data_IF_289782731150
#
_entry.id   IF_289782731150
#
_cell.length_a   1.000
_cell.length_b   1.000
_cell.length_c   1.000
_cell.angle_alpha   90.00
_cell.angle_beta   90.00
_cell.angle_gamma   90.00
#
_symmetry.space_group_name_H-M   'P 1'
#
loop_
_entity.id
_entity.type
_entity.pdbx_description
1 polymer ?
#
# COMPACT_ATOMS: atom_id res chain seq x y z
N UNK A 1 -33.09 49.63 -44.56
CA UNK A 1 -32.42 49.55 -44.35
C UNK A 1 -31.94 48.28 -43.40
N UNK A 2 -32.27 47.80 -42.21
CA UNK A 2 -32.23 47.29 -41.80
C UNK A 2 -31.33 47.03 -40.94
N UNK A 3 -31.00 47.56 -39.72
CA UNK A 3 -29.74 47.28 -38.84
C UNK A 3 -29.75 46.15 -38.26
N UNK A 4 -28.88 45.52 -38.80
CA UNK A 4 -28.43 44.14 -38.35
C UNK A 4 -27.97 44.25 -37.06
N UNK A 5 -28.73 43.18 -35.85
CA UNK A 5 -28.38 43.51 -34.98
C UNK A 5 -26.73 42.72 -34.78
N UNK A 6 -26.15 43.40 -34.60
CA UNK A 6 -24.84 43.38 -33.73
C UNK A 6 -24.99 43.07 -32.10
N UNK A 7 -25.07 41.27 -32.39
CA UNK A 7 -24.97 40.68 -30.94
C UNK A 7 -23.84 41.42 -30.32
N UNK A 8 -23.91 42.48 -28.95
CA UNK A 8 -22.54 42.59 -28.49
C UNK A 8 -21.88 41.28 -27.75
N UNK A 9 -20.58 41.53 -28.57
CA UNK A 9 -19.61 40.23 -28.31
C UNK A 9 -19.97 39.86 -26.67
N UNK A 10 -20.13 39.28 -26.17
CA UNK A 10 -20.48 39.01 -24.43
C UNK A 10 -18.93 39.09 -23.76
N UNK A 11 -17.46 39.13 -24.92
CA UNK A 11 -16.46 38.45 -24.46
C UNK A 11 -15.45 39.88 -24.58
N UNK A 12 -15.85 40.84 -25.51
CA UNK A 12 -15.06 41.88 -25.73
C UNK A 12 -15.53 43.40 -26.55
N UNK A 13 -15.08 44.49 -26.15
CA UNK A 13 -15.57 45.63 -26.95
C UNK A 13 -14.72 45.41 -28.09
N UNK A 14 -15.07 45.26 -29.63
CA UNK A 14 -14.46 45.32 -30.55
C UNK A 14 -13.58 46.19 -30.86
N UNK A 15 -13.99 47.29 -30.69
CA UNK A 15 -13.60 48.68 -31.08
C UNK A 15 -12.33 49.40 -29.79
N UNK A 16 -12.43 48.71 -28.80
CA UNK A 16 -11.50 48.92 -27.84
C UNK A 16 -10.10 48.35 -27.91
N UNK A 17 -9.20 48.45 -27.37
CA UNK A 17 -7.88 47.70 -27.41
C UNK A 17 -7.96 46.65 -25.80
N UNK A 18 -7.43 45.60 -26.44
CA UNK A 18 -7.29 44.76 -25.39
C UNK A 18 -6.18 43.56 -25.54
N UNK A 19 -5.91 42.57 -24.37
CA UNK A 19 -4.81 41.87 -24.37
C UNK A 19 -5.57 40.39 -24.22
N UNK A 20 -5.03 39.42 -24.79
CA UNK A 20 -5.51 38.15 -25.08
C UNK A 20 -4.60 37.18 -24.38
N UNK A 21 -4.40 36.48 -23.31
CA UNK A 21 -4.51 35.07 -22.60
C UNK A 21 -4.63 34.05 -23.07
N UNK A 22 -3.43 33.16 -23.45
CA UNK A 22 -3.67 31.78 -24.11
C UNK A 22 -3.15 30.63 -23.31
N UNK A 23 -3.53 29.75 -22.85
CA UNK A 23 -3.02 28.46 -21.92
C UNK A 23 -3.36 27.39 -23.16
N UNK A 24 -2.08 26.87 -23.78
CA UNK A 24 -2.28 25.76 -24.82
C UNK A 24 -1.00 24.95 -24.42
N UNK A 25 -1.55 23.49 -24.53
CA UNK A 25 -0.15 22.06 -24.29
C UNK A 25 0.18 21.98 -25.85
N UNK A 26 0.79 22.45 -26.21
CA UNK A 26 1.82 21.83 -27.74
C UNK A 26 1.58 20.57 -28.30
N UNK A 27 0.93 19.73 -27.32
CA UNK A 27 0.30 18.11 -27.66
C UNK A 27 -1.06 17.88 -27.78
N UNK A 28 -1.78 18.91 -27.03
CA UNK A 28 -3.04 18.88 -26.87
C UNK A 28 -3.23 17.23 -26.06
N UNK A 29 -2.66 17.56 -25.27
CA UNK A 29 -2.75 16.18 -24.24
C UNK A 29 -3.16 16.85 -22.65
N UNK A 30 -3.22 18.42 -22.73
CA UNK A 30 -3.87 18.93 -21.32
C UNK A 30 -4.49 20.02 -21.88
N UNK A 31 -5.48 20.09 -20.95
CA UNK A 31 -6.88 21.14 -20.90
C UNK A 31 -7.22 21.59 -19.51
N UNK A 32 -7.05 22.94 -18.87
CA UNK A 32 -7.04 23.39 -18.11
C UNK A 32 -8.10 23.03 -17.29
N UNK A 33 -8.65 22.61 -16.00
CA UNK A 33 -10.01 22.77 -15.34
C UNK A 33 -11.09 24.07 -15.69
N UNK A 34 -9.97 24.58 -15.47
CA UNK A 34 -10.60 26.18 -15.18
C UNK A 34 -10.50 27.30 -16.51
N UNK A 35 -11.91 27.30 -17.31
CA UNK A 35 -11.85 27.54 -18.47
C UNK A 35 -10.89 28.95 -18.94
N UNK A 36 -11.13 29.69 -17.49
CA UNK A 36 -9.74 31.19 -18.11
C UNK A 36 -8.52 30.93 -18.08
N UNK A 37 -8.01 29.67 -17.15
CA UNK A 37 -6.55 29.31 -17.43
C UNK A 37 -6.17 28.74 -18.79
N UNK A 38 -6.93 28.60 -19.74
CA UNK A 38 -7.39 28.38 -21.42
C UNK A 38 -7.35 29.73 -22.29
N UNK A 39 -8.17 29.80 -21.96
CA UNK A 39 -8.57 31.99 -22.62
C UNK A 39 -8.90 32.66 -21.76
N UNK A 40 -8.34 33.95 -22.01
CA UNK A 40 -8.78 35.40 -21.05
C UNK A 40 -8.93 36.34 -21.88
N UNK A 41 -9.66 37.05 -22.33
CA UNK A 41 -9.64 38.76 -22.61
C UNK A 41 -10.12 39.61 -21.60
N UNK A 42 -8.72 40.11 -21.82
CA UNK A 42 -8.49 41.80 -20.94
C UNK A 42 -9.22 43.05 -21.79
N UNK A 43 -9.84 44.02 -21.42
CA UNK A 43 -10.05 45.28 -21.75
C UNK A 43 -9.77 46.22 -20.51
N UNK A 44 -9.87 45.91 -19.33
CA UNK A 44 -9.54 46.42 -18.68
C UNK A 44 -8.42 46.35 -16.94
N UNK A 45 -8.07 47.13 -16.47
CA UNK A 45 -6.80 46.83 -15.21
C UNK A 45 -5.78 46.89 -16.46
N UNK A 46 -5.08 46.43 -15.00
CA UNK A 46 -3.05 46.52 -15.44
C UNK A 46 -3.06 44.67 -16.36
N UNK A 47 -2.58 44.81 -17.51
CA UNK A 47 -2.40 43.88 -18.14
C UNK A 47 -1.31 43.03 -17.80
N UNK A 48 -0.02 43.94 -17.03
CA UNK A 48 0.94 43.00 -16.26
C UNK A 48 0.67 42.01 -14.98
N UNK A 49 0.21 42.90 -14.26
CA UNK A 49 -0.50 42.21 -13.15
C UNK A 49 -1.82 41.47 -13.32
N UNK A 50 -2.40 41.33 -14.21
CA UNK A 50 -3.78 40.00 -14.83
C UNK A 50 -3.05 39.16 -15.11
N UNK A 51 -1.94 39.52 -16.05
CA UNK A 51 -1.36 38.25 -17.15
C UNK A 51 -0.38 37.66 -16.04
N UNK A 52 -0.03 38.39 -14.80
CA UNK A 52 1.26 37.74 -13.78
C UNK A 52 0.22 36.40 -12.30
N UNK A 53 -1.06 36.84 -12.59
CA UNK A 53 -2.18 36.34 -11.77
C UNK A 53 -2.63 34.93 -12.78
N UNK A 54 -2.79 35.60 -14.04
CA UNK A 54 -2.53 33.95 -14.94
C UNK A 54 -1.84 32.64 -15.46
N UNK A 55 -0.60 33.32 -14.67
CA UNK A 55 0.61 32.46 -14.94
C UNK A 55 0.59 31.57 -13.10
N UNK A 56 0.36 32.41 -12.76
CA UNK A 56 -0.21 31.94 -11.08
C UNK A 56 -0.83 30.73 -10.55
N UNK A 57 -2.57 31.13 -11.88
CA UNK A 57 -3.53 29.98 -11.68
C UNK A 57 -3.44 28.70 -12.47
N UNK A 58 -2.30 28.76 -13.57
CA UNK A 58 -2.08 27.86 -14.23
C UNK A 58 -0.91 27.61 -13.96
N UNK A 59 -0.02 27.85 -12.33
CA UNK A 59 1.23 26.94 -12.00
C UNK A 59 0.53 26.55 -10.88
N UNK A 60 -0.63 27.05 -10.09
CA UNK A 60 -1.19 26.02 -9.16
C UNK A 60 -2.24 24.91 -9.37
N UNK A 61 -2.71 25.03 -10.63
CA UNK A 61 -3.60 23.70 -11.30
C UNK A 61 -2.47 22.36 -12.04
N UNK A 62 -1.04 23.22 -12.08
CA UNK A 62 -0.05 22.31 -12.56
C UNK A 62 0.63 21.81 -11.15
N UNK A 63 0.52 22.11 -10.28
CA UNK A 63 0.58 21.42 -8.62
C UNK A 63 -0.11 20.21 -8.58
N UNK A 64 -0.93 20.08 -8.80
CA UNK A 64 -2.09 18.85 -8.86
C UNK A 64 -1.24 17.60 -9.74
N UNK A 65 -0.65 18.08 -10.65
CA UNK A 65 -0.36 16.95 -11.86
C UNK A 65 0.94 16.34 -11.50
N UNK A 66 0.83 14.88 -11.90
CA UNK A 66 2.28 14.67 -11.93
C UNK A 66 3.49 14.70 -12.14
N UNK A 67 3.24 15.70 -13.39
CA UNK A 67 4.32 16.17 -13.69
C UNK A 67 3.87 17.23 -15.16
N UNK A 68 4.42 18.47 -15.00
CA UNK A 68 4.06 19.78 -15.44
C UNK A 68 3.74 19.36 -17.00
N UNK A 69 2.99 20.11 -17.31
CA UNK A 69 2.44 19.86 -18.90
C UNK A 69 3.13 20.81 -20.16
N UNK A 70 3.32 20.44 -20.83
CA UNK A 70 4.55 21.03 -21.87
C UNK A 70 3.30 21.99 -22.92
N UNK A 71 2.84 22.93 -21.96
CA UNK A 71 2.11 23.98 -21.98
C UNK A 71 2.71 25.63 -22.33
N UNK A 72 2.11 26.02 -23.53
CA UNK A 72 2.84 27.35 -23.60
C UNK A 72 1.93 28.43 -23.19
N UNK A 73 2.15 29.72 -22.17
CA UNK A 73 1.24 30.37 -21.66
C UNK A 73 1.84 32.04 -22.42
N UNK A 74 0.62 32.38 -23.43
CA UNK A 74 0.84 33.22 -24.71
C UNK A 74 -0.30 34.55 -23.76
N UNK A 75 0.63 36.03 -24.24
CA UNK A 75 0.08 37.27 -24.40
C UNK A 75 0.28 37.78 -25.46
N UNK A 76 -1.09 38.04 -26.25
CA UNK A 76 -1.25 39.19 -27.29
C UNK A 76 -1.95 40.27 -26.76
N UNK A 77 -1.11 41.50 -27.66
CA UNK A 77 -1.86 42.84 -26.91
C UNK A 77 -2.16 42.83 -28.59
N UNK A 78 -3.26 43.36 -28.44
CA UNK A 78 -4.25 44.14 -29.89
C UNK A 78 -4.56 45.65 -29.54
N UNK A 79 -4.22 46.56 -30.77
CA UNK A 79 -4.59 47.73 -30.81
C UNK A 79 -6.54 47.83 -30.66
N UNK A 80 -6.91 47.28 -31.02
CA UNK A 80 -8.30 46.96 -30.85
C UNK A 80 -8.77 45.51 -31.50
N UNK A 81 -9.73 44.99 -30.56
CA UNK A 81 -10.57 43.84 -30.26
C UNK A 81 -10.97 43.15 -32.13
N UNK A 82 -11.06 43.94 -32.85
CA UNK A 82 -11.25 43.49 -34.43
C UNK A 82 -10.93 42.38 -35.28
N UNK A 83 -9.91 42.44 -35.13
CA UNK A 83 -8.87 41.33 -35.47
C UNK A 83 -9.05 39.91 -34.58
N UNK A 84 -10.04 39.93 -33.44
CA UNK A 84 -9.99 38.68 -32.81
C UNK A 84 -11.60 37.58 -33.60
N UNK A 85 -11.32 37.12 -33.62
CA UNK A 85 -12.19 35.80 -34.26
C UNK A 85 -13.23 35.95 -33.40
N UNK A 86 -14.72 35.78 -33.94
CA UNK A 86 -15.53 35.71 -33.09
C UNK A 86 -15.64 34.52 -32.14
N UNK A 87 -15.99 34.55 -31.20
CA UNK A 87 -16.41 33.68 -30.06
C UNK A 87 -17.50 32.78 -30.08
N UNK A 88 -17.35 31.34 -30.49
CA UNK A 88 -19.37 30.71 -30.43
C UNK A 88 -18.87 30.28 -29.10
N UNK A 89 -19.78 30.72 -28.05
CA UNK A 89 -20.49 30.30 -26.58
C UNK A 89 -20.70 28.86 -26.69
N UNK A 90 -20.95 28.30 -27.66
CA UNK A 90 -21.08 26.60 -27.73
C UNK A 90 -19.85 25.90 -27.78
N UNK A 91 -18.52 26.57 -28.76
CA UNK A 91 -17.24 26.24 -28.65
C UNK A 91 -16.28 26.00 -27.95
N UNK A 92 -15.82 25.02 -27.43
CA UNK A 92 -15.19 24.51 -26.16
C UNK A 92 -13.41 25.60 -26.80
N UNK A 93 -13.32 26.57 -25.76
CA UNK A 93 -12.28 27.26 -25.85
C UNK A 93 -11.07 26.46 -26.42
N UNK A 94 -10.09 25.16 -25.71
CA UNK A 94 -9.51 24.75 -26.35
C UNK A 94 -9.69 24.53 -28.53
N UNK A 95 -10.68 24.17 -28.69
CA UNK A 95 -11.00 23.77 -29.92
C UNK A 95 -11.11 25.66 -30.64
N UNK A 96 -11.71 26.76 -30.31
CA UNK A 96 -11.62 27.99 -30.80
C UNK A 96 -10.08 28.16 -30.55
N UNK A 97 -9.27 28.05 -29.74
CA UNK A 97 -7.80 28.44 -29.58
C UNK A 97 -7.36 27.66 -30.95
N UNK A 98 -7.32 26.58 -30.85
CA UNK A 98 -6.73 25.75 -31.60
C UNK A 98 -6.73 25.17 -33.68
N UNK A 99 -8.26 26.02 -33.13
CA UNK A 99 -8.62 25.69 -34.65
C UNK A 99 -9.45 27.23 -35.49
N UNK A 100 -9.44 28.01 -34.62
CA UNK A 100 -9.79 29.45 -35.34
C UNK A 100 -8.70 30.60 -34.64
N UNK A 101 -8.09 30.96 -33.30
CA UNK A 101 -7.74 32.10 -32.92
C UNK A 101 -6.55 31.68 -33.08
N UNK A 102 -5.77 30.77 -32.85
CA UNK A 102 -3.85 30.59 -33.06
C UNK A 102 -3.62 30.67 -34.54
N UNK A 103 -4.69 29.90 -35.72
CA UNK A 103 -4.26 29.69 -37.23
C UNK A 103 -4.61 31.06 -37.62
N UNK A 104 -5.80 32.19 -37.04
CA UNK A 104 -5.87 33.36 -37.95
C UNK A 104 -4.84 34.15 -37.34
N UNK A 105 -4.39 34.32 -35.81
CA UNK A 105 -2.98 35.07 -35.47
C UNK A 105 -1.94 34.93 -36.19
N UNK A 106 -1.33 33.65 -36.76
CA UNK A 106 -0.36 33.09 -37.51
C UNK A 106 -0.46 33.44 -38.61
N UNK A 107 -1.90 33.17 -39.54
CA UNK A 107 -2.09 33.90 -41.01
C UNK A 107 -1.90 34.81 -41.05
N UNK A 108 -2.41 35.85 -39.69
CA UNK A 108 -2.43 37.17 -40.35
C UNK A 108 -0.65 38.03 -39.63
N UNK A 109 -0.08 37.43 -39.90
CA UNK A 109 1.81 37.39 -38.70
C UNK A 109 1.02 38.39 -37.43
N UNK A 110 1.00 38.03 -36.44
CA UNK A 110 0.25 38.97 -35.47
C UNK A 110 0.71 37.72 -33.95
N UNK A 111 2.12 38.32 -33.91
CA UNK A 111 3.13 37.51 -32.71
C UNK A 111 2.45 38.15 -31.23
N UNK A 112 3.04 36.65 -30.20
CA UNK A 112 2.89 37.14 -28.82
C UNK A 112 3.43 37.91 -28.33
N UNK A 113 3.20 39.14 -27.46
CA UNK A 113 3.93 39.85 -26.67
C UNK A 113 4.62 39.18 -25.96
N UNK A 114 4.32 38.24 -24.80
CA UNK A 114 5.01 37.66 -24.44
C UNK A 114 4.65 35.95 -24.75
N UNK A 115 6.05 35.10 -24.47
CA UNK A 115 5.52 34.03 -24.57
C UNK A 115 6.60 32.71 -23.63
N UNK A 116 5.60 32.13 -22.68
CA UNK A 116 6.22 31.67 -21.15
C UNK A 116 5.80 29.73 -21.06
N UNK A 117 7.05 29.14 -21.47
CA UNK A 117 6.71 28.06 -20.77
C UNK A 117 5.89 27.78 -19.49
N UNK A 118 4.82 27.17 -19.40
CA UNK A 118 4.25 26.83 -17.84
C UNK A 118 5.54 26.01 -17.03
N UNK A 119 6.34 25.25 -17.74
CA UNK A 119 7.55 24.13 -16.80
C UNK A 119 8.70 25.42 -16.51
N UNK A 120 8.69 26.74 -16.77
CA UNK A 120 9.93 27.57 -16.83
C UNK A 120 9.00 28.56 -15.89
N UNK A 121 7.73 29.04 -15.74
CA UNK A 121 7.08 29.53 -14.85
C UNK A 121 6.43 28.72 -13.54
N UNK A 122 6.88 27.47 -13.63
CA UNK A 122 6.27 26.36 -12.28
C UNK A 122 8.29 27.00 -11.71
N UNK A 123 8.70 26.99 -12.09
CA UNK A 123 10.26 26.46 -11.27
C UNK A 123 10.95 27.84 -11.18
N UNK A 124 10.47 29.07 -12.24
CA UNK A 124 10.62 30.73 -11.88
C UNK A 124 10.46 30.90 -10.62
N UNK A 125 8.59 30.46 -10.60
CA UNK A 125 7.90 30.81 -9.31
C UNK A 125 8.16 29.90 -8.17
N UNK A 126 8.61 28.81 -7.76
CA UNK A 126 9.32 28.14 -6.44
C UNK A 126 10.25 28.67 -6.14
N UNK A 127 11.90 28.95 -7.18
CA UNK A 127 12.72 29.45 -6.54
C UNK A 127 13.05 30.68 -6.53
N UNK A 128 12.29 31.67 -7.54
CA UNK A 128 12.64 33.16 -7.12
C UNK A 128 11.45 34.24 -7.42
N UNK A 129 10.08 33.29 -6.74
CA UNK A 129 8.86 34.02 -6.51
C UNK A 129 8.74 34.86 -7.86
N UNK A 130 8.68 34.55 -9.25
CA UNK A 130 8.86 35.38 -10.27
C UNK A 130 8.39 34.51 -11.59
N UNK A 131 7.07 34.15 -11.80
CA UNK A 131 6.14 33.56 -12.42
C UNK A 131 6.71 33.69 -14.34
N UNK A 132 7.25 35.17 -14.61
CA UNK A 132 7.26 35.31 -16.19
C UNK A 132 8.22 34.79 -16.47
N UNK A 133 9.64 34.78 -15.93
CA UNK A 133 10.38 33.94 -16.17
C UNK A 133 11.19 34.29 -17.75
N UNK A 134 10.75 35.30 -18.45
CA UNK A 134 10.93 35.14 -19.42
C UNK A 134 12.62 35.88 -19.79
N UNK A 135 12.82 37.10 -18.97
CA UNK A 135 14.29 37.67 -18.84
C UNK A 135 15.24 36.47 -18.51
N UNK A 136 14.68 35.41 -17.58
CA UNK A 136 15.40 34.47 -16.93
C UNK A 136 16.02 32.92 -18.31
N UNK A 137 15.18 33.09 -18.68
CA UNK A 137 15.48 31.92 -19.67
C UNK A 137 16.84 31.25 -20.39
N UNK A 138 17.47 32.32 -20.64
CA UNK A 138 19.36 32.33 -21.21
C UNK A 138 19.86 31.73 -20.06
N UNK A 139 19.50 32.37 -18.64
CA UNK A 139 20.65 31.70 -18.07
C UNK A 139 19.57 31.00 -16.95
N UNK A 140 18.73 30.33 -16.92
CA UNK A 140 17.75 28.85 -16.06
C UNK A 140 18.86 27.79 -16.97
N UNK A 141 18.99 27.87 -18.40
CA UNK A 141 20.05 26.38 -19.19
C UNK A 141 21.83 26.51 -18.53
N UNK A 142 21.87 27.81 -18.19
CA UNK A 142 22.88 26.94 -16.82
C UNK A 142 22.81 26.75 -15.64
N UNK A 143 22.04 27.02 -15.20
CA UNK A 143 21.52 26.45 -13.40
C UNK A 143 21.18 24.48 -13.66
N UNK A 144 22.55 23.94 -12.98
CA UNK A 144 22.33 22.23 -12.51
C UNK A 144 20.80 21.51 -12.13
N UNK A 145 20.39 22.62 -11.15
CA UNK A 145 19.21 22.65 -10.51
C UNK A 145 17.61 23.00 -11.42
N UNK A 146 17.71 23.18 -12.28
CA UNK A 146 17.11 23.55 -13.77
C UNK A 146 16.79 22.44 -14.56
N UNK A 147 18.50 21.87 -15.12
CA UNK A 147 18.62 21.13 -15.84
C UNK A 147 18.18 19.44 -15.30
N UNK A 148 18.49 19.42 -14.04
CA UNK A 148 17.68 18.18 -12.88
C UNK A 148 16.23 18.45 -12.81
N UNK A 149 15.65 19.37 -12.82
CA UNK A 149 14.19 19.54 -12.48
C UNK A 149 13.62 18.94 -13.96
N UNK A 150 14.10 18.98 -15.02
CA UNK A 150 13.63 19.20 -16.71
C UNK A 150 14.06 17.86 -16.60
N UNK A 151 14.77 17.20 -16.06
CA UNK A 151 15.04 15.34 -16.55
C UNK A 151 13.89 14.88 -15.51
N UNK A 152 13.62 15.05 -14.48
CA UNK A 152 12.51 14.83 -13.61
C UNK A 152 11.28 15.30 -14.28
N UNK A 153 10.79 15.75 -14.82
CA UNK A 153 9.56 15.97 -15.18
C UNK A 153 9.54 15.50 -16.33
N UNK A 154 10.33 15.15 -17.25
CA UNK A 154 10.80 14.51 -18.71
C UNK A 154 10.53 12.99 -18.30
N UNK A 155 11.02 12.09 -17.05
CA UNK A 155 11.57 10.67 -16.61
C UNK A 155 9.73 10.48 -16.40
N UNK A 156 9.08 11.64 -15.20
CA UNK A 156 7.66 11.63 -14.82
C UNK A 156 6.64 11.18 -16.51
N UNK A 157 7.08 12.67 -17.44
CA UNK A 157 6.39 12.06 -18.32
C UNK A 157 6.15 10.78 -18.93
N UNK A 158 7.47 10.38 -19.32
CA UNK A 158 7.33 8.95 -19.52
C UNK A 158 6.91 7.90 -18.82
N UNK A 159 7.14 8.00 -17.63
CA UNK A 159 6.37 6.91 -16.58
C UNK A 159 5.14 7.11 -16.59
N UNK A 160 4.10 8.28 -16.93
CA UNK A 160 2.68 8.29 -17.06
C UNK A 160 2.19 8.31 -18.24
N UNK A 161 3.06 8.02 -19.20
CA UNK A 161 2.84 7.57 -20.79
C UNK A 161 2.34 8.96 -21.28
N UNK A 162 2.51 10.32 -21.40
CA UNK A 162 2.72 11.44 -21.34
C UNK A 162 0.60 11.93 -21.19
N UNK A 163 0.52 11.24 -20.17
CA UNK A 163 -1.13 11.24 -19.38
C UNK A 163 -0.58 12.76 -18.49
N UNK A 164 -0.84 13.87 -18.11
CA UNK A 164 -0.46 14.89 -17.36
C UNK A 164 -1.51 15.07 -16.53
N UNK A 165 -2.28 14.19 -15.97
CA UNK A 165 -3.53 14.27 -14.83
C UNK A 165 -3.23 12.74 -14.65
N UNK A 166 -3.38 12.66 -12.68
CA UNK A 166 -3.59 11.49 -12.80
C UNK A 166 -5.16 11.46 -13.49
N UNK A 167 -5.22 9.89 -13.39
CA UNK A 167 -6.78 9.44 -13.46
C UNK A 167 -7.12 8.43 -12.50
N UNK A 168 -8.42 8.66 -11.97
CA UNK A 168 -9.24 8.68 -11.29
C UNK A 168 -10.57 7.92 -11.28
N UNK A 169 -10.98 6.38 -10.08
CA UNK A 169 -10.20 7.12 -8.71
C UNK A 169 -8.98 6.66 -8.57
N UNK A 170 -8.24 7.37 -7.12
CA UNK A 170 -7.33 6.61 -6.66
C UNK A 170 -7.72 5.69 -6.09
N UNK A 171 -7.13 4.88 -6.37
CA UNK A 171 -7.13 2.97 -5.05
C UNK A 171 -6.17 3.38 -3.76
N UNK A 172 -6.72 3.54 -3.02
CA UNK A 172 -5.82 3.88 -1.35
C UNK A 172 -5.84 2.27 -0.71
N UNK A 173 -4.91 2.11 -0.31
CA UNK A 173 -4.79 0.73 0.54
C UNK A 173 -4.58 1.29 2.43
N UNK A 174 -4.94 0.80 2.87
CA UNK A 174 -4.75 0.91 4.17
C UNK A 174 -4.96 0.18 4.86
N UNK A 175 -3.41 -0.24 6.09
CA UNK A 175 -3.45 -1.53 6.95
C UNK A 175 -2.59 -0.63 8.11
N UNK A 176 -2.33 -1.36 9.46
CA UNK A 176 -1.73 -0.85 10.27
C UNK A 176 0.03 -0.50 10.24
N UNK A 177 0.68 -0.59 8.83
CA UNK A 177 1.70 0.01 8.61
C UNK A 177 1.71 1.85 8.22
N UNK A 178 0.34 2.07 7.34
CA UNK A 178 -0.36 3.08 7.10
C UNK A 178 -1.03 2.84 5.68
N UNK A 179 -0.62 4.25 4.70
CA UNK A 179 -1.85 4.27 3.59
C UNK A 179 -0.34 4.01 2.17
N UNK A 180 -0.95 3.58 1.53
CA UNK A 180 -0.39 3.52 -0.18
C UNK A 180 -0.99 4.20 -0.91
N UNK A 181 -1.17 4.88 -1.93
CA UNK A 181 -2.17 5.64 -2.86
C UNK A 181 -1.56 5.30 -4.15
N UNK A 182 -2.60 5.08 -4.75
CA UNK A 182 -1.96 4.12 -6.52
C UNK A 182 -3.40 5.43 -7.39
N UNK A 183 -2.74 5.66 -8.53
CA UNK A 183 -3.28 5.88 -9.61
C UNK A 183 -4.04 5.46 -10.47
N UNK A 184 -5.38 5.76 -11.07
CA UNK A 184 -6.11 5.03 -11.35
C UNK A 184 -5.25 4.51 -13.28
N UNK A 185 -4.34 4.97 -13.42
CA UNK A 185 -3.75 4.79 -14.95
C UNK A 185 -2.90 3.91 -14.71
N UNK A 186 -2.07 3.52 -15.82
CA UNK A 186 -1.44 1.62 -15.94
C UNK A 186 -0.57 1.68 -15.01
N UNK A 187 0.25 2.55 -14.26
CA UNK A 187 1.09 2.27 -13.37
C UNK A 187 0.76 1.88 -11.98
N UNK A 188 -0.27 2.96 -11.63
CA UNK A 188 -1.00 2.71 -10.28
C UNK A 188 -1.83 1.39 -10.54
N UNK A 189 -2.74 1.29 -11.64
CA UNK A 189 -3.69 -0.02 -11.30
C UNK A 189 -2.41 -1.20 -11.61
N UNK A 190 -1.35 -1.15 -11.62
CA UNK A 190 -0.44 -1.98 -11.69
C UNK A 190 -0.04 -2.05 -10.37
N UNK A 191 0.57 -0.79 -9.85
CA UNK A 191 1.06 -1.10 -8.30
C UNK A 191 0.03 -1.50 -7.63
N UNK A 192 -1.12 -1.09 -7.57
CA UNK A 192 -2.32 -1.41 -6.93
C UNK A 192 -2.73 -3.60 -6.86
N UNK A 193 -2.15 -3.95 -8.30
CA UNK A 193 -2.56 -4.95 -8.50
C UNK A 193 -1.68 -6.09 -7.69
N UNK A 194 -0.31 -5.48 -7.68
CA UNK A 194 1.21 -6.10 -7.01
C UNK A 194 0.96 -6.40 -5.50
N UNK A 195 0.18 -4.98 -4.95
CA UNK A 195 0.12 -4.67 -3.79
C UNK A 195 -0.60 -5.71 -3.22
N UNK A 196 -2.00 -6.15 -3.93
CA UNK A 196 -3.02 -7.24 -3.36
C UNK A 196 -2.33 -8.37 -3.40
N UNK A 197 -1.18 -8.62 -4.29
CA UNK A 197 -0.85 -9.69 -4.68
C UNK A 197 0.49 -10.22 -3.67
N UNK A 198 1.41 -9.68 -3.70
CA UNK A 198 2.06 -9.37 -2.05
C UNK A 198 1.66 -9.62 -1.25
N UNK A 199 0.57 -8.42 -0.39
CA UNK A 199 -0.03 -9.01 0.77
C UNK A 199 -0.75 -9.99 0.59
N UNK A 200 -1.60 -11.03 -0.47
CA UNK A 200 -1.85 -12.29 -0.60
C UNK A 200 -0.81 -13.17 -0.47
N UNK A 201 0.02 -13.36 -0.80
CA UNK A 201 1.02 -14.06 -0.93
C UNK A 201 1.90 -14.13 0.61
N UNK A 202 1.85 -13.21 1.60
CA UNK A 202 2.21 -13.51 2.76
C UNK A 202 1.16 -13.31 4.00
N UNK A 203 -0.12 -13.37 3.31
CA UNK A 203 -1.15 -13.36 4.46
C UNK A 203 -1.12 -13.85 5.91
N UNK A 204 -0.66 -15.42 5.56
CA UNK A 204 -0.23 -16.06 6.37
C UNK A 204 1.36 -15.85 7.36
N UNK A 205 2.09 -15.01 6.73
CA UNK A 205 3.61 -14.78 7.10
C UNK A 205 3.33 -14.00 8.12
N UNK A 206 3.99 -14.55 9.50
CA UNK A 206 4.37 -14.31 10.85
C UNK A 206 5.12 -12.98 11.45
N UNK A 207 5.45 -12.62 10.26
CA UNK A 207 6.52 -11.47 9.61
C UNK A 207 6.12 -9.74 8.81
N UNK A 208 5.05 -10.79 8.63
CA UNK A 208 4.50 -9.42 7.52
C UNK A 208 2.64 -9.27 8.48
N UNK A 209 2.34 -8.93 9.49
CA UNK A 209 1.42 -8.13 9.90
C UNK A 209 0.70 -7.06 9.73
N UNK A 210 0.26 -7.20 8.39
CA UNK A 210 -1.25 -6.34 7.99
C UNK A 210 -2.03 -5.37 9.37
N UNK A 211 -2.29 -6.30 10.37
CA UNK A 211 -3.23 -6.24 10.85
C UNK A 211 -4.55 -6.26 10.57
N UNK A 212 -4.82 -5.00 9.54
CA UNK A 212 -6.35 -4.95 8.77
C UNK A 212 -6.07 -4.41 7.06
N UNK A 213 -6.75 -4.72 6.43
CA UNK A 213 -6.70 -4.21 5.08
C UNK A 213 -8.09 -3.76 4.85
N UNK A 214 -8.06 -2.48 4.76
CA UNK A 214 -8.86 -1.30 3.77
C UNK A 214 -8.28 -0.70 2.55
N UNK A 215 -9.80 -1.21 1.75
CA UNK A 215 -9.58 -0.59 0.28
C UNK A 215 -10.33 0.87 -0.01
N UNK A 216 -9.80 1.58 -0.67
CA UNK A 216 -10.95 2.76 -0.81
C UNK A 216 -10.71 3.40 -2.13
N UNK A 217 -11.91 4.23 -2.55
CA UNK A 217 -11.86 5.03 -3.73
C UNK A 217 -12.12 5.97 -3.60
N UNK A 218 -11.13 6.91 -4.10
CA UNK A 218 -10.96 8.16 -3.56
C UNK A 218 -10.44 9.36 -5.00
N UNK A 219 -11.65 10.20 -5.21
CA UNK A 219 -11.69 11.35 -6.14
C UNK A 219 -10.99 12.85 -5.41
N UNK A 220 -10.80 12.61 -4.17
CA UNK A 220 -10.03 13.95 -3.89
C UNK A 220 -8.55 13.66 -4.59
N UNK A 221 -8.38 15.54 -4.93
CA UNK A 221 -7.05 15.95 -5.29
C UNK A 221 -6.56 17.16 -4.55
N UNK A 222 -5.30 16.98 -4.11
CA UNK A 222 -4.53 18.27 -3.47
C UNK A 222 -3.33 18.04 -3.86
N UNK A 223 -2.32 19.47 -3.87
CA UNK A 223 -0.71 19.49 -4.36
C UNK A 223 0.12 18.21 -3.40
N UNK A 224 0.02 18.45 -2.00
CA UNK A 224 0.49 17.50 -1.38
C UNK A 224 0.09 16.06 -1.22
N UNK A 225 -0.36 15.68 -1.99
CA UNK A 225 -0.66 14.47 -2.68
C UNK A 225 0.20 13.31 -3.72
N UNK A 226 0.47 14.80 -4.07
CA UNK A 226 1.20 14.54 -5.62
C UNK A 226 2.54 13.29 -5.42
N UNK A 227 3.43 13.82 -4.11
CA UNK A 227 5.07 13.26 -3.93
C UNK A 227 4.17 11.79 -3.31
N UNK A 228 3.15 11.69 -2.87
CA UNK A 228 2.67 10.51 -1.98
C UNK A 228 1.72 9.50 -3.49
N UNK A 229 1.11 9.95 -4.48
CA UNK A 229 0.74 9.25 -5.35
C UNK A 229 1.75 8.33 -6.50
N UNK A 230 1.92 7.03 -6.24
CA UNK A 230 2.33 5.84 -7.09
C UNK A 230 3.91 5.67 -5.91
N UNK A 231 4.29 6.71 -4.86
CA UNK A 231 5.16 6.28 -4.71
C UNK A 231 6.13 5.14 -3.90
N UNK A 232 5.08 3.79 -4.14
CA UNK A 232 5.36 2.74 -4.03
C UNK A 232 6.59 2.71 -5.05
N UNK A 233 6.23 2.48 -6.05
CA UNK A 233 7.21 2.30 -7.58
C UNK A 233 8.39 2.76 -7.63
N UNK A 234 9.16 2.03 -7.62
CA UNK A 234 11.08 1.85 -8.12
C UNK A 234 11.22 1.46 -9.06
N UNK A 235 11.95 3.15 -9.75
CA UNK A 235 12.67 2.69 -11.34
C UNK A 235 13.84 1.78 -10.84
N UNK A 236 13.55 0.60 -11.57
CA UNK A 236 14.97 -0.10 -11.21
C UNK A 236 16.39 0.07 -12.21
N UNK A 237 15.87 1.27 -13.11
CA UNK A 237 16.95 1.84 -14.10
C UNK A 237 16.70 2.95 -14.81
N UNK A 238 17.57 3.77 -15.01
CA UNK A 238 17.06 5.03 -15.75
C UNK A 238 16.82 4.69 -17.31
N UNK A 239 15.36 4.72 -17.73
CA UNK A 239 15.17 4.61 -19.08
C UNK A 239 15.04 3.44 -19.76
N UNK A 240 15.02 2.10 -18.58
CA UNK A 240 14.53 0.36 -18.76
C UNK A 240 13.07 0.60 -18.07
N UNK A 241 12.25 -0.21 -18.97
CA UNK A 241 10.73 -0.29 -18.29
C UNK A 241 10.20 -1.52 -17.20
N UNK A 242 11.85 -1.64 -16.59
CA UNK A 242 12.30 -2.66 -15.50
C UNK A 242 11.79 -1.80 -14.20
N UNK A 243 10.38 -2.46 -13.51
CA UNK A 243 10.55 -1.17 -12.45
C UNK A 243 9.90 -2.62 -11.43
N UNK A 244 9.78 -1.87 -9.63
CA UNK A 244 10.00 -3.13 -8.75
C UNK A 244 8.80 -2.08 -7.71
N UNK A 245 8.24 -2.82 -6.65
CA UNK A 245 7.21 -1.94 -6.30
C UNK A 245 7.82 -2.39 -4.78
N UNK A 246 7.64 -1.09 -3.58
CA UNK A 246 8.00 -1.26 -2.38
C UNK A 246 7.29 -1.56 -1.63
N UNK A 247 6.71 -2.35 -1.05
CA UNK A 247 5.68 -2.96 0.04
C UNK A 247 6.31 -3.20 1.37
N UNK A 248 7.53 -2.77 1.52
CA UNK A 248 7.79 -2.82 2.75
C UNK A 248 7.28 -2.59 4.31
N UNK A 249 6.93 -2.44 5.27
CA UNK A 249 6.40 -1.53 6.26
C UNK A 249 6.86 0.02 5.92
N UNK A 250 8.25 0.03 6.04
CA UNK A 250 8.56 1.56 6.08
C UNK A 250 8.40 2.05 4.50
N UNK A 251 7.58 1.65 3.79
CA UNK A 251 7.65 2.77 2.70
C UNK A 251 5.79 2.91 2.58
N UNK A 252 5.33 3.00 3.52
CA UNK A 252 3.88 3.45 4.29
C UNK A 252 3.71 4.44 4.52
N UNK A 253 2.71 5.62 3.56
CA UNK A 253 2.75 6.80 4.40
C UNK A 253 1.96 6.60 5.46
N UNK A 254 2.32 7.21 6.45
CA UNK A 254 1.94 8.06 7.93
C UNK A 254 0.79 8.73 7.94
N UNK A 255 -0.25 8.62 8.94
CA UNK A 255 -1.51 9.08 8.93
C UNK A 255 -1.44 11.08 9.08
N UNK A 256 -0.32 10.79 9.65
CA UNK A 256 -0.05 12.57 9.85
C UNK A 256 1.00 13.14 8.88
N UNK A 257 0.96 12.32 7.99
CA UNK A 257 1.67 13.24 6.22
C UNK A 257 0.94 13.25 5.32
N UNK A 258 -0.63 12.77 5.67
CA UNK A 258 -1.83 12.82 4.84
C UNK A 258 -2.47 14.08 4.90
N UNK A 259 -3.19 14.83 4.23
CA UNK A 259 -3.91 15.72 3.99
C UNK A 259 -5.25 15.19 5.04
N UNK A 260 -5.87 16.30 5.92
CA UNK A 260 -7.02 16.07 6.88
C UNK A 260 -7.96 15.95 5.73
N UNK A 261 -8.08 16.71 4.85
CA UNK A 261 -9.57 16.33 4.07
C UNK A 261 -9.81 15.33 3.45
N UNK A 262 -8.12 15.24 3.05
CA UNK A 262 -8.35 13.86 2.03
C UNK A 262 -8.48 12.30 2.88
N UNK A 263 -8.14 12.13 4.10
CA UNK A 263 -8.66 11.16 4.90
C UNK A 263 -10.16 11.29 5.52
N UNK A 264 -10.91 12.17 5.64
CA UNK A 264 -12.05 12.71 5.73
C UNK A 264 -13.17 12.35 4.86
N UNK A 265 -12.40 12.33 3.38
CA UNK A 265 -12.82 12.00 2.46
C UNK A 265 -12.85 10.59 2.13
N UNK A 266 -12.25 9.92 2.68
CA UNK A 266 -12.06 8.20 2.72
C UNK A 266 -13.60 7.14 3.17
N UNK A 267 -13.92 6.44 2.29
CA UNK A 267 -15.02 5.59 2.50
C UNK A 267 -14.62 4.22 2.58
N UNK A 268 -14.15 3.24 3.17
CA UNK A 268 -13.95 2.17 2.82
C UNK A 268 -15.01 1.22 1.31
N UNK A 269 -14.35 0.69 0.68
CA UNK A 269 -14.79 -0.15 -0.59
C UNK A 269 -14.90 -1.67 -0.39
N UNK A 270 -13.68 -1.83 0.56
CA UNK A 270 -13.77 -3.18 1.00
C UNK A 270 -12.75 -3.38 2.55
N UNK A 271 -13.22 -4.16 3.58
CA UNK A 271 -12.08 -4.09 4.66
C UNK A 271 -12.58 -6.04 4.77
N UNK A 272 -10.85 -6.38 5.28
CA UNK A 272 -10.39 -7.43 5.86
C UNK A 272 -9.87 -6.79 7.24
N UNK A 273 -10.36 -8.16 8.36
CA UNK A 273 -9.15 -8.00 9.77
C UNK A 273 -8.17 -8.82 9.38
N UNK A 274 -7.77 -9.57 8.38
CA UNK A 274 -6.78 -9.94 7.85
C UNK A 274 -6.31 -11.20 9.08
N UNK A 275 -6.90 -11.61 9.82
CA UNK A 275 -6.30 -12.54 11.02
C UNK A 275 -6.39 -13.85 10.02
N UNK A 276 -5.62 -14.79 10.71
CA UNK A 276 -4.83 -15.74 10.16
C UNK A 276 -5.64 -17.23 10.44
N UNK A 277 -6.84 -16.74 9.66
CA UNK A 277 -8.09 -17.90 9.95
C UNK A 277 -8.85 -18.04 8.89
N UNK A 278 -9.12 -19.67 9.03
CA UNK A 278 -9.68 -20.16 7.58
C UNK A 278 -11.15 -19.51 6.88
N UNK A 279 -11.81 -18.49 8.04
CA UNK A 279 -13.06 -17.67 7.28
C UNK A 279 -12.87 -16.55 6.80
N UNK A 280 -11.03 -15.82 7.15
CA UNK A 280 -11.33 -14.41 7.44
C UNK A 280 -10.09 -14.39 6.00
N UNK A 281 -9.28 -15.24 5.58
CA UNK A 281 -8.49 -15.93 4.30
C UNK A 281 -9.41 -16.28 2.93
N UNK A 282 -10.37 -16.60 3.45
CA UNK A 282 -11.34 -17.16 1.94
C UNK A 282 -12.16 -16.09 1.86
N UNK A 283 -12.94 -14.98 2.92
CA UNK A 283 -13.66 -14.11 2.20
C UNK A 283 -12.72 -13.15 1.04
N UNK A 284 -11.27 -12.98 1.88
CA UNK A 284 -9.94 -12.25 1.23
C UNK A 284 -10.03 -12.71 -0.35
N UNK A 285 -9.53 -14.02 -0.26
CA UNK A 285 -9.32 -14.28 -1.70
C UNK A 285 -10.49 -14.43 -2.05
N UNK A 286 -11.82 -14.64 -1.98
CA UNK A 286 -12.77 -14.48 -2.84
C UNK A 286 -13.15 -13.30 -2.99
N UNK A 287 -12.66 -12.49 -2.30
CA UNK A 287 -13.15 -10.60 -3.27
C UNK A 287 -12.08 -10.37 -4.06
N UNK A 288 -10.59 -11.03 -4.17
CA UNK A 288 -9.82 -10.47 -4.54
C UNK A 288 -9.44 -11.66 -5.86
N UNK A 289 -9.30 -12.37 -5.69
CA UNK A 289 -9.40 -13.14 -7.26
C UNK A 289 -11.19 -13.16 -8.09
N UNK A 290 -12.01 -12.67 -7.50
CA UNK A 290 -12.70 -12.24 -8.58
C UNK A 290 -12.75 -10.55 -9.37
N UNK A 291 -11.96 -10.24 -8.37
CA UNK A 291 -11.89 -8.43 -8.39
C UNK A 291 -11.40 -8.27 -10.25
N UNK A 292 -12.05 -7.62 -10.71
CA UNK A 292 -11.73 -7.08 -12.31
C UNK A 292 -10.28 -6.56 -12.24
N UNK A 293 -9.77 -5.61 -11.06
CA UNK A 293 -8.43 -5.16 -11.18
C UNK A 293 -7.25 -5.75 -10.54
N UNK A 294 -7.54 -6.89 -9.80
CA UNK A 294 -6.65 -7.39 -9.40
C UNK A 294 -6.45 -8.82 -9.95
N UNK A 295 -7.63 -9.71 -10.13
CA UNK A 295 -7.46 -10.56 -10.34
C UNK A 295 -6.09 -11.90 -9.82
N UNK A 296 -6.25 -12.14 -8.53
CA UNK A 296 -5.13 -12.52 -7.82
C UNK A 296 -5.24 -13.92 -7.45
N UNK A 297 -4.40 -14.40 -8.34
CA UNK A 297 -4.19 -16.01 -8.00
C UNK A 297 -3.84 -16.21 -6.05
N UNK A 298 -4.41 -17.57 -6.15
CA UNK A 298 -3.82 -17.62 -4.83
C UNK A 298 -2.81 -19.16 -5.05
N UNK A 299 -2.17 -19.03 -3.94
CA UNK A 299 -0.47 -19.55 -4.15
C UNK A 299 -0.94 -21.09 -3.56
N UNK A 300 -0.51 -22.13 -3.89
CA UNK A 300 -0.72 -23.66 -3.64
C UNK A 300 -0.02 -23.47 -1.87
N UNK A 301 0.40 -22.79 -1.64
CA UNK A 301 0.76 -22.76 -0.02
C UNK A 301 -0.17 -22.04 0.67
N UNK A 302 -0.91 -21.25 -0.14
CA UNK A 302 -1.23 -20.32 1.37
C UNK A 302 -2.90 -21.09 0.65
N UNK A 303 -3.12 -22.06 -0.37
CA UNK A 303 -4.87 -23.05 -0.47
C UNK A 303 -4.60 -23.69 0.88
N UNK A 304 -3.48 -24.48 0.69
CA UNK A 304 -2.45 -25.89 1.47
C UNK A 304 -3.06 -25.48 3.19
N UNK A 305 -2.52 -24.21 3.04
CA UNK A 305 -2.78 -23.77 4.76
C UNK A 305 -4.21 -23.56 5.16
N UNK A 306 -4.76 -22.81 4.01
CA UNK A 306 -6.73 -22.18 4.45
C UNK A 306 -7.17 -23.67 4.57
N UNK A 307 -6.82 -24.63 4.05
CA UNK A 307 -7.52 -26.05 3.83
C UNK A 307 -7.46 -27.10 5.30
N UNK A 308 -6.18 -27.02 6.04
CA UNK A 308 -5.68 -27.36 6.95
C UNK A 308 -6.37 -26.58 8.33
N UNK A 309 -6.25 -25.68 8.22
CA UNK A 309 -6.93 -24.10 9.18
C UNK A 309 -8.57 -24.19 9.34
N UNK A 310 -9.28 -24.66 7.83
CA UNK A 310 -10.31 -25.48 8.16
C UNK A 310 -10.76 -26.76 8.46
N UNK A 311 -9.96 -27.35 8.55
CA UNK A 311 -9.98 -28.99 9.22
C UNK A 311 -9.83 -28.63 10.75
N UNK A 312 -9.08 -27.87 10.70
CA UNK A 312 -8.59 -27.77 12.66
C UNK A 312 -10.22 -27.19 12.93
N UNK A 313 -10.83 -25.87 12.09
CA UNK A 313 -11.93 -25.47 12.73
C UNK A 313 -12.91 -26.56 12.74
N UNK A 314 -12.93 -27.08 11.98
CA UNK A 314 -14.55 -27.82 11.31
C UNK A 314 -14.22 -28.98 12.31
N UNK A 315 -12.69 -29.72 12.09
CA UNK A 315 -13.01 -31.15 12.59
C UNK A 315 -13.18 -32.48 11.48
N UNK A 316 -13.70 -31.76 10.64
CA UNK A 316 -14.33 -32.86 9.00
C UNK A 316 -14.67 -31.79 8.42
N UNK A 317 -14.38 -32.12 6.48
CA UNK A 317 -14.23 -31.10 5.05
C UNK A 317 -14.13 -32.21 4.55
N UNK A 318 -14.73 -31.86 3.28
CA UNK A 318 -14.89 -32.79 1.78
C UNK A 318 -13.13 -32.62 1.46
N UNK A 319 -12.54 -32.93 2.43
CA UNK A 319 -10.71 -33.44 1.72
C UNK A 319 -10.43 -33.94 0.10
N UNK A 320 -11.53 -34.32 -0.44
CA UNK A 320 -11.58 -35.25 -1.75
C UNK A 320 -11.47 -33.83 -3.09
N UNK A 321 -11.57 -32.71 -2.08
CA UNK A 321 -11.12 -31.20 -3.24
C UNK A 321 -9.82 -31.28 -3.64
N UNK A 322 -9.39 -31.02 -4.76
CA UNK A 322 -8.09 -31.59 -5.40
C UNK A 322 -8.20 -30.18 -6.14
N UNK A 323 -6.66 -29.64 -6.22
CA UNK A 323 -5.87 -30.02 -5.96
C UNK A 323 -5.31 -29.72 -4.19
N UNK A 324 -4.81 -30.92 -2.69
CA UNK A 324 -4.73 -30.40 -1.87
C UNK A 324 -3.40 -31.55 -1.29
N UNK A 325 -1.87 -30.76 -1.42
CA UNK A 325 -0.94 -31.47 -0.76
C UNK A 325 -0.61 -32.59 0.16
N UNK A 326 -1.60 -32.57 1.04
CA UNK A 326 -1.98 -33.35 2.58
C UNK A 326 -3.32 -34.69 2.61
N UNK A 327 -3.86 -34.73 1.38
CA UNK A 327 -4.77 -35.24 1.09
C UNK A 327 -4.56 -36.57 1.39
N UNK A 328 -3.66 -37.56 1.07
CA UNK A 328 -3.20 -38.56 1.66
C UNK A 328 -2.95 -39.00 3.02
N UNK A 329 -2.45 -38.20 4.16
CA UNK A 329 -2.00 -38.04 5.10
C UNK A 329 -3.54 -37.82 5.69
N UNK A 330 -4.39 -36.92 5.45
CA UNK A 330 -5.76 -37.04 6.18
C UNK A 330 -6.74 -37.68 5.80
N UNK A 331 -6.66 -38.73 4.32
CA UNK A 331 -7.13 -39.95 4.08
C UNK A 331 -7.87 -40.39 4.89
N UNK A 332 -7.02 -41.42 5.32
CA UNK A 332 -7.19 -42.45 6.51
C UNK A 332 -8.30 -41.89 7.68
N UNK A 333 -8.49 -40.73 8.24
CA UNK A 333 -9.41 -39.87 9.14
C UNK A 333 -10.29 -40.26 8.46
N UNK A 334 -10.91 -39.32 6.94
CA UNK A 334 -12.03 -39.17 6.47
C UNK A 334 -12.58 -40.48 6.32
N UNK A 335 -12.29 -41.26 5.89
CA UNK A 335 -12.37 -42.70 5.71
C UNK A 335 -13.46 -42.98 7.02
N UNK A 336 -12.50 -42.85 8.14
CA UNK A 336 -13.03 -43.22 9.48
C UNK A 336 -14.41 -42.37 9.37
N UNK A 337 -14.29 -41.40 9.46
CA UNK A 337 -15.36 -40.35 9.34
C UNK A 337 -16.21 -40.79 8.77
N UNK A 338 -16.29 -40.98 7.30
CA UNK A 338 -17.53 -41.43 6.44
C UNK A 338 -18.38 -42.72 7.18
N UNK A 339 -17.81 -43.97 7.45
CA UNK A 339 -17.97 -44.90 8.46
C UNK A 339 -19.05 -44.66 9.71
N UNK A 340 -18.50 -43.16 9.99
CA UNK A 340 -19.47 -42.92 11.26
C UNK A 340 -20.50 -41.97 11.07
N UNK A 341 -20.26 -41.31 9.99
CA UNK A 341 -21.69 -40.23 9.89
C UNK A 341 -22.47 -40.72 8.53
N UNK A 342 -22.03 -41.89 7.49
CA UNK A 342 -23.05 -42.61 6.51
C UNK A 342 -23.99 -43.82 7.44
N UNK A 343 -24.54 -43.61 8.40
CA UNK A 343 -25.40 -44.38 9.25
C UNK A 343 -26.77 -44.26 8.74
N UNK A 344 -27.69 -45.48 9.19
CA UNK A 344 -29.24 -45.56 8.11
C UNK A 344 -30.06 -44.84 9.15
N UNK A 345 -29.60 -44.55 10.46
CA UNK A 345 -30.60 -44.38 11.14
C UNK A 345 -29.90 -43.21 12.63
N UNK A 346 -30.34 -42.72 13.18
CA UNK A 346 -30.12 -41.51 14.24
C UNK A 346 -29.24 -42.06 15.32
N UNK A 347 -30.25 -43.18 15.62
CA UNK A 347 -29.70 -43.85 16.71
C UNK A 347 -28.32 -45.02 16.72
N UNK A 348 -28.03 -45.21 15.28
CA UNK A 348 -26.56 -45.77 14.77
C UNK A 348 -25.44 -44.81 14.93
N UNK A 349 -25.53 -43.26 15.17
CA UNK A 349 -25.11 -42.70 15.15
C UNK A 349 -24.10 -42.58 16.54
N UNK A 350 -22.54 -43.09 16.32
CA UNK A 350 -21.75 -43.00 17.54
C UNK A 350 -21.38 -41.60 17.43
N UNK A 351 -21.93 -40.92 18.66
CA UNK A 351 -21.56 -39.53 18.98
C UNK A 351 -20.14 -39.24 19.48
N UNK A 352 -19.63 -40.60 20.15
CA UNK A 352 -18.30 -40.26 21.18
C UNK A 352 -17.34 -40.95 20.01
N UNK A 353 -17.19 -42.05 19.18
CA UNK A 353 -16.41 -41.46 18.00
C UNK A 353 -16.38 -40.46 17.14
N UNK A 354 -17.44 -40.15 16.90
CA UNK A 354 -16.97 -38.96 16.14
C UNK A 354 -16.50 -37.78 16.78
N UNK A 355 -16.27 -37.58 17.75
CA UNK A 355 -15.73 -36.56 18.83
C UNK A 355 -14.65 -36.89 18.89
N UNK A 356 -14.08 -38.22 19.16
CA UNK A 356 -12.58 -38.59 19.38
C UNK A 356 -11.78 -38.96 17.94
N UNK A 357 -12.29 -38.92 17.05
CA UNK A 357 -11.89 -38.75 15.26
C UNK A 357 -11.98 -37.38 14.94
N UNK A 358 -13.02 -36.37 15.40
CA UNK A 358 -12.91 -34.79 15.11
C UNK A 358 -11.76 -34.39 16.04
N UNK A 359 -11.49 -34.68 17.36
CA UNK A 359 -9.90 -34.44 17.82
C UNK A 359 -9.00 -35.30 17.29
N UNK A 360 -8.51 -36.30 16.47
CA UNK A 360 -7.30 -36.74 16.42
C UNK A 360 -7.82 -35.90 14.96
N UNK A 361 -8.22 -35.75 13.88
CA UNK A 361 -8.14 -35.30 12.60
C UNK A 361 -7.77 -33.80 13.03
N UNK A 362 -8.10 -32.84 13.94
CA UNK A 362 -7.78 -31.51 14.19
C UNK A 362 -6.20 -31.50 14.57
N UNK A 363 -5.67 -32.86 15.27
CA UNK A 363 -4.73 -32.46 15.60
C UNK A 363 -3.80 -33.29 14.32
N UNK A 364 -3.60 -33.67 13.58
CA UNK A 364 -2.85 -34.16 12.67
C UNK A 364 -3.21 -32.70 11.49
N UNK A 365 -4.22 -32.66 11.68
CA UNK A 365 -4.02 -30.86 10.34
C UNK A 365 -3.48 -29.96 11.10
N UNK A 366 -3.15 -29.51 12.42
CA UNK A 366 -2.11 -28.53 13.09
C UNK A 366 -0.54 -29.22 13.25
N UNK A 367 -0.65 -30.39 13.63
CA UNK A 367 0.85 -31.19 13.30
C UNK A 367 1.75 -30.98 11.89
N UNK A 368 0.74 -30.89 10.84
CA UNK A 368 1.04 -30.66 9.53
C UNK A 368 1.38 -29.09 9.40
N UNK A 369 0.17 -28.21 9.60
CA UNK A 369 0.67 -26.81 9.65
C UNK A 369 2.02 -26.56 10.83
N UNK A 370 1.88 -27.04 11.56
CA UNK A 370 3.12 -26.44 12.58
C UNK A 370 4.72 -27.30 11.95
N UNK A 371 4.38 -28.50 11.48
CA UNK A 371 6.00 -29.42 10.50
C UNK A 371 6.25 -28.57 9.41
N UNK A 372 5.15 -28.02 8.55
CA UNK A 372 5.32 -27.94 6.84
C UNK A 372 5.50 -26.48 6.82
N UNK A 373 4.85 -25.53 7.42
CA UNK A 373 4.41 -23.98 7.51
C UNK A 373 5.47 -23.55 8.85
N UNK A 374 5.07 -21.89 8.50
CA UNK A 374 5.57 -20.99 9.96
C UNK A 374 4.31 -20.30 9.58
N UNK A 375 3.13 -20.32 10.14
CA UNK A 375 1.84 -19.55 10.05
C UNK A 375 1.63 -18.24 10.91
N UNK A 376 1.41 -17.52 10.84
CA UNK A 376 0.99 -16.61 11.98
C UNK A 376 -0.14 -16.84 12.94
N UNK A 377 0.21 -16.43 14.06
CA UNK A 377 -0.85 -17.28 14.99
C UNK A 377 -0.80 -18.90 15.53
N UNK A 378 -0.11 -20.01 14.66
CA UNK A 378 0.24 -21.39 14.31
C UNK A 378 1.08 -21.88 14.67
N UNK A 379 2.45 -20.93 14.76
CA UNK A 379 3.53 -21.29 14.63
C UNK A 379 3.89 -22.70 15.71
N UNK A 380 4.89 -23.02 14.77
CA UNK A 380 5.68 -24.23 15.87
C UNK A 380 6.05 -23.55 17.23
N UNK A 381 6.44 -24.26 18.50
CA UNK A 381 6.78 -23.92 19.37
C UNK A 381 9.01 -23.82 19.09
N UNK A 382 8.80 -24.31 18.33
CA UNK A 382 10.93 -24.70 17.72
C UNK A 382 10.52 -22.84 16.83
N UNK A 383 9.65 -22.78 16.02
CA UNK A 383 9.83 -21.31 15.01
C UNK A 383 9.51 -20.15 15.98
N UNK A 384 9.19 -19.99 16.82
CA UNK A 384 8.61 -19.34 18.19
C UNK A 384 9.88 -18.86 18.98
N UNK A 385 10.83 -20.07 19.31
CA UNK A 385 11.80 -20.12 20.52
C UNK A 385 12.92 -19.49 19.28
N UNK A 386 12.92 -19.87 17.92
CA UNK A 386 14.39 -19.67 17.41
C UNK A 386 13.95 -18.22 16.90
N UNK A 387 13.27 -17.53 16.80
CA UNK A 387 12.77 -16.31 16.18
C UNK A 387 13.16 -14.70 17.29
N UNK A 388 13.98 -14.39 16.69
CA UNK A 388 14.60 -13.34 17.60
C UNK A 388 13.46 -12.02 17.69
N UNK A 389 12.94 -12.20 16.89
CA UNK A 389 11.90 -11.32 16.89
C UNK A 389 10.65 -11.54 17.55
N UNK A 390 10.48 -12.38 17.92
CA UNK A 390 8.91 -13.00 18.87
C UNK A 390 9.24 -12.57 20.45
N UNK A 391 8.99 -11.84 20.91
CA UNK A 391 8.63 -11.61 22.74
C UNK A 391 7.71 -12.59 22.67
N UNK A 392 8.88 -13.72 23.45
CA UNK A 392 8.40 -15.14 23.92
C UNK A 392 8.72 -14.68 25.55
N UNK A 393 7.35 -15.28 26.36
CA UNK A 393 6.73 -14.76 27.74
C UNK A 393 6.77 -16.32 28.64
N UNK A 394 6.97 -16.55 29.50
CA UNK A 394 6.98 -17.95 30.27
C UNK A 394 6.03 -16.89 31.61
N UNK A 395 4.75 -17.69 31.71
CA UNK A 395 4.04 -16.56 32.90
C UNK A 395 4.35 -15.18 32.73
N UNK A 396 4.92 -14.44 33.65
CA UNK A 396 5.17 -13.16 33.50
C UNK A 396 6.53 -12.44 33.04
N UNK A 397 7.69 -13.30 32.68
CA UNK A 397 8.99 -13.07 32.08
C UNK A 397 9.06 -13.40 30.85
N UNK A 398 9.32 -12.61 30.24
CA UNK A 398 9.93 -12.44 28.68
C UNK A 398 10.77 -13.03 28.90
N UNK A 399 11.63 -13.84 27.77
CA UNK A 399 12.79 -14.87 28.01
C UNK A 399 13.68 -13.65 27.22
N UNK A 400 15.18 -13.72 27.28
CA UNK A 400 15.85 -13.22 26.28
C UNK A 400 17.00 -14.13 25.30
N UNK A 401 17.06 -13.92 24.57
CA UNK A 401 17.57 -14.83 23.16
C UNK A 401 18.21 -15.86 23.96
N UNK A 402 19.40 -15.81 24.55
CA UNK A 402 19.86 -16.90 25.31
C UNK A 402 19.36 -17.53 26.05
N UNK A 403 18.17 -17.60 26.88
CA UNK A 403 17.24 -18.10 27.37
C UNK A 403 16.27 -18.71 26.38
N UNK A 404 15.78 -18.46 25.49
CA UNK A 404 14.99 -18.84 24.14
C UNK A 404 16.33 -20.04 23.82
N UNK A 405 17.67 -19.84 23.09
CA UNK A 405 18.35 -20.47 22.77
C UNK A 405 18.28 -22.23 23.72
N UNK A 406 18.43 -21.90 25.29
CA UNK A 406 18.47 -23.27 25.86
C UNK A 406 17.34 -23.82 26.22
N UNK A 407 16.43 -22.87 25.90
CA UNK A 407 15.03 -24.46 25.29
C UNK A 407 14.87 -25.04 24.66
N UNK A 408 15.41 -24.08 23.17
CA UNK A 408 15.34 -24.55 21.80
C UNK A 408 16.32 -25.65 21.41
N UNK A 409 17.65 -25.72 22.72
CA UNK A 409 18.09 -26.89 22.56
C UNK A 409 17.76 -28.03 23.64
N UNK A 410 16.76 -28.00 23.97
CA UNK A 410 16.24 -28.95 24.39
C UNK A 410 16.45 -29.37 26.16
N UNK A 411 17.49 -28.19 26.62
CA UNK A 411 17.71 -27.41 28.24
C UNK A 411 16.53 -26.84 29.09
N UNK A 412 16.37 -27.51 30.39
CA UNK A 412 15.53 -26.43 31.19
C UNK A 412 15.88 -25.16 31.59
N UNK A 413 15.66 -24.12 31.71
CA UNK A 413 15.14 -23.31 32.73
C UNK A 413 14.62 -23.01 34.32
N UNK A 414 15.48 -22.48 35.21
CA UNK A 414 15.11 -22.31 35.93
C UNK A 414 14.66 -20.54 36.81
N UNK A 415 13.34 -20.29 37.02
CA UNK A 415 12.83 -18.93 36.59
C UNK A 415 11.60 -19.02 37.81
N UNK A 416 12.67 -18.95 39.27
CA UNK A 416 11.86 -18.31 40.71
C UNK A 416 10.81 -17.20 40.57
N UNK A 417 11.19 -16.25 39.76
CA UNK A 417 10.65 -14.88 40.01
C UNK A 417 8.92 -14.80 38.75
N UNK A 418 9.01 -15.94 38.37
CA UNK A 418 7.35 -16.19 37.52
C UNK A 418 6.36 -15.99 38.50
N UNK A 419 5.92 -14.59 38.51
CA UNK A 419 4.95 -14.24 39.61
C UNK A 419 3.53 -14.04 39.23
N UNK A 420 3.06 -14.96 38.15
CA UNK A 420 1.41 -15.07 37.80
C UNK A 420 1.10 -16.42 38.87
N UNK A 421 0.00 -15.90 39.52
CA UNK A 421 -0.41 -16.99 40.71
C UNK A 421 -0.60 -18.11 40.91
N UNK A 422 -1.28 -18.94 39.31
CA UNK A 422 -1.52 -19.75 38.63
C UNK A 422 -0.82 -20.81 38.78
N UNK A 423 1.03 -20.49 38.22
CA UNK A 423 1.81 -20.95 37.95
C UNK A 423 2.93 -20.10 39.00
N UNK A 424 3.30 -20.01 40.43
CA UNK A 424 4.33 -19.34 40.90
C UNK A 424 4.77 -20.41 41.64
N UNK A 425 4.57 -22.24 41.79
CA UNK A 425 5.44 -23.21 42.10
C UNK A 425 5.37 -23.40 40.91
N UNK A 426 6.00 -23.47 40.07
CA UNK A 426 6.34 -23.92 38.96
C UNK A 426 7.82 -22.82 38.44
N UNK A 427 8.96 -23.66 39.18
CA UNK A 427 10.25 -23.15 39.10
C UNK A 427 10.60 -23.29 38.17
N UNK A 428 10.80 -24.46 37.28
CA UNK A 428 11.22 -24.77 36.66
C UNK A 428 10.29 -24.86 34.64
N UNK A 429 10.78 -24.59 33.72
CA UNK A 429 9.82 -24.76 32.36
C UNK A 429 11.17 -25.48 31.36
N UNK A 430 10.66 -26.29 30.66
CA UNK A 430 11.19 -26.77 29.30
C UNK A 430 10.34 -26.68 28.50
N UNK A 431 10.93 -26.65 27.16
CA UNK A 431 10.21 -27.10 26.09
C UNK A 431 9.62 -28.01 25.29
N UNK A 432 8.68 -28.84 25.51
CA UNK A 432 8.31 -29.85 25.21
C UNK A 432 7.35 -29.62 23.42
N UNK A 433 8.25 -29.96 22.53
CA UNK A 433 7.84 -30.21 21.25
C UNK A 433 7.01 -31.09 20.92
N UNK A 434 6.94 -32.26 21.57
CA UNK A 434 5.76 -33.43 20.97
C UNK A 434 4.33 -32.31 21.08
N UNK A 435 4.14 -31.68 22.34
CA UNK A 435 3.19 -31.18 22.49
C UNK A 435 2.63 -29.52 22.10
N UNK A 436 4.06 -29.42 21.96
CA UNK A 436 4.05 -27.88 21.20
C UNK A 436 4.08 -26.60 22.32
N UNK A 437 4.22 -26.96 23.56
CA UNK A 437 4.29 -26.34 24.47
C UNK A 437 5.21 -25.83 25.69
N UNK A 438 5.41 -25.35 26.63
CA UNK A 438 6.51 -25.29 27.64
C UNK A 438 5.82 -25.64 28.90
N UNK A 439 6.47 -26.77 29.32
CA UNK A 439 5.78 -27.69 30.37
C UNK A 439 6.51 -26.62 31.42
N UNK A 440 6.00 -26.86 32.35
CA UNK A 440 6.18 -26.61 34.16
C UNK A 440 6.46 -27.07 34.93
N UNK A 441 7.53 -27.24 36.11
CA UNK A 441 7.71 -28.39 37.19
C UNK A 441 7.81 -27.18 38.47
N UNK A 442 7.21 -28.01 39.16
CA UNK A 442 7.88 -27.51 40.70
C UNK A 442 9.24 -27.78 40.92
N UNK A 443 9.78 -28.89 40.33
CA UNK A 443 11.11 -30.11 40.37
C UNK A 443 12.00 -30.20 39.17
N UNK A 444 13.23 -30.03 39.13
CA UNK A 444 13.75 -30.39 37.87
C UNK A 444 13.55 -31.37 37.16
N UNK A 445 13.66 -31.22 35.90
CA UNK A 445 13.31 -32.02 34.33
C UNK A 445 14.41 -33.26 34.69
N UNK A 446 15.05 -33.63 35.29
CA UNK A 446 16.09 -34.28 34.98
C UNK A 446 17.27 -34.03 33.64
N UNK A 447 17.45 -33.30 33.21
CA UNK A 447 18.07 -32.80 31.94
C UNK A 447 18.98 -31.45 32.67
N UNK A 448 19.71 -30.87 32.04
CA UNK A 448 20.59 -29.72 32.28
C UNK A 448 19.39 -28.41 32.34
N UNK A 449 20.26 -27.88 33.66
CA UNK A 449 19.06 -26.73 33.95
C UNK A 449 19.83 -25.78 34.34
N UNK A 450 19.77 -24.62 33.52
CA UNK A 450 19.97 -22.93 33.65
C UNK A 450 19.54 -21.89 34.42
N UNK A 451 20.32 -21.16 34.98
CA UNK A 451 19.38 -20.34 35.34
C UNK A 451 20.21 -18.44 34.75
N UNK A 452 19.87 -17.59 34.68
CA UNK A 452 20.27 -16.18 34.31
C UNK A 452 20.89 -15.64 35.65
N UNK A 453 22.15 -15.16 35.18
CA UNK A 453 23.09 -14.75 36.48
C UNK A 453 23.54 -13.12 35.88
N UNK A 454 23.57 -12.43 36.10
CA UNK A 454 24.32 -11.26 35.58
C UNK A 454 24.10 -11.29 33.98
N UNK A 455 22.48 -11.58 33.44
CA UNK A 455 22.45 -11.86 31.86
C UNK A 455 23.09 -12.68 31.71
N UNK A 456 23.96 -13.93 31.93
CA UNK A 456 25.11 -15.39 31.93
C UNK A 456 23.89 -15.93 31.95
N UNK A 457 23.67 -17.21 31.14
CA UNK A 457 23.46 -18.53 31.41
C UNK A 457 24.36 -19.03 32.20
N UNK A 458 23.67 -19.46 33.55
CA UNK A 458 25.04 -20.10 34.66
C UNK A 458 24.27 -21.52 34.68
N UNK A 459 24.64 -22.90 34.25
CA UNK A 459 24.18 -23.90 34.92
C UNK A 459 23.91 -24.36 36.33
N UNK A 460 22.32 -24.65 36.48
CA UNK A 460 21.73 -24.87 38.32
C UNK A 460 22.95 -26.06 38.55
N UNK A 461 23.44 -25.71 40.00
CA UNK A 461 24.20 -26.71 40.91
C UNK A 461 23.10 -28.15 40.69
N UNK A 462 23.49 -29.47 40.45
CA UNK A 462 22.66 -30.21 40.70
C UNK A 462 23.15 -31.11 42.27
N UNK A 463 21.64 -31.20 42.99
CA UNK A 463 21.59 -31.32 44.14
C UNK A 463 22.54 -32.65 44.36
N UNK A 464 23.27 -32.92 44.78
CA UNK A 464 23.95 -34.66 44.83
C UNK A 464 23.26 -34.83 45.97
N UNK A 465 22.50 -35.84 45.96
CA UNK A 465 22.06 -36.86 47.29
C UNK A 465 23.48 -37.08 47.93
N UNK A 466 23.92 -36.48 48.60
CA UNK A 466 24.78 -36.82 49.96
C UNK A 466 24.70 -37.90 50.33
N UNK A 467 24.93 -39.47 49.90
CA UNK A 467 24.54 -40.63 50.60
C UNK A 467 25.97 -40.53 52.39
N UNK A 468 24.89 -40.43 53.46
CA UNK A 468 26.35 -40.47 54.41
C UNK A 468 26.09 -41.85 54.12
N UNK A 469 26.99 -42.24 54.08
CA UNK A 469 28.39 -43.43 54.57
C UNK A 469 27.94 -43.55 56.21
N UNK A 470 27.48 -44.08 57.00
CA UNK A 470 27.73 -44.66 58.43
C UNK A 470 28.89 -45.27 58.28
N UNK A 471 29.95 -44.32 59.31
CA UNK A 471 31.19 -44.82 59.71
C UNK A 471 30.86 -45.95 60.62
N UNK A 472 30.76 -46.93 60.58
CA UNK A 472 31.02 -47.97 61.83
C UNK A 472 32.33 -47.95 62.31
N UNK A 473 32.31 -47.27 63.48
CA UNK A 473 33.39 -47.20 64.54
C UNK A 473 33.91 -48.65 65.22
N UNK A 474 34.35 -49.67 65.07
CA UNK A 474 35.20 -50.10 66.37
C UNK A 474 36.05 -49.09 67.41
#
# INVERSE_FOLDING_TARGET
MDKRNQMENPFFDPDKPGSIFVGMDRYHQYSPHQPRNALTFIQKGDADSLFRKFLIDNIKEAECCPYIPDTELLRFDLANMRQVPPVDTHTPFEEYISKELLPYFQEHCIPPAKRISLRDAVYTYKYKNEPDGGILKKYLMQEPAYLEFRLQQQEKRTLYRCQPRYTFPLKVVENDFGYLIFSGNEIGRNGFRECIRYITDHYFDPHYDTGHLAVYDSTFMDKNLVPLIDAAYKPCKPMELDYSFDFYPASYIGLDELPKEFIDSLKPVCYHSMEATAGDFIKFATDWHFNKDTQVSISRENHDIYRLLTVMRNGYMNIHEQPFTYFNELLPYAKEFEKVTQVKSAGEFDTGKFKRLSTEIRKAADGILKRDFDVRGHRSLENMLNDSTVTFTVGSRKLNEVQKTALASGYALYLPENNKEATRHLLFCKADFEQGRIEGSSKPFGVRTYVIKDGLLCPLPEEKNTVKKTENKN
#
